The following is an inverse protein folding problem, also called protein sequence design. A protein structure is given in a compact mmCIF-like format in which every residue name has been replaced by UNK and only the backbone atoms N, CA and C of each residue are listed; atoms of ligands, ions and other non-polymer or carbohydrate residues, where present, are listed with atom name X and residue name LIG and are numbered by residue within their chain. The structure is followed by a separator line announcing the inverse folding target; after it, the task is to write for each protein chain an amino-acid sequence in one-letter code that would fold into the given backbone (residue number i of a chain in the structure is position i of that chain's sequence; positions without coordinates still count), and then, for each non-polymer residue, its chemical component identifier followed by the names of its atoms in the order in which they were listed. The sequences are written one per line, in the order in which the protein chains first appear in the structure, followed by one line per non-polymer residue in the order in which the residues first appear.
data_IF_091426195719
#
_entry.id   IF_091426195719
#
_cell.length_a   1.000
_cell.length_b   1.000
_cell.length_c   1.000
_cell.angle_alpha   90.00
_cell.angle_beta   90.00
_cell.angle_gamma   90.00
#
_symmetry.space_group_name_H-M   'P 1'
#
loop_
_entity.id
_entity.type
_entity.pdbx_description
1 polymer ?
#
# COMPACT_ATOMS: atom_id res chain seq x y z
N UNK A 1 -34.50 -42.32 37.22
CA UNK A 1 -33.94 -42.64 36.22
C UNK A 1 -35.53 -42.38 34.78
N UNK A 2 -34.72 -41.71 33.72
CA UNK A 2 -35.80 -41.06 32.72
C UNK A 2 -35.84 -42.40 31.52
N UNK A 3 -36.51 -42.71 30.71
CA UNK A 3 -36.82 -43.29 29.32
C UNK A 3 -37.98 -42.69 29.05
N UNK A 4 -38.42 -42.23 27.91
CA UNK A 4 -38.60 -41.79 26.72
C UNK A 4 -39.28 -42.81 25.86
N UNK A 5 -40.27 -42.23 25.12
CA UNK A 5 -40.32 -42.79 23.65
C UNK A 5 -41.93 -43.13 23.53
N UNK A 6 -42.15 -42.01 22.26
CA UNK A 6 -43.77 -41.77 21.90
C UNK A 6 -43.44 -43.31 20.57
N UNK A 7 -45.01 -43.65 20.19
CA UNK A 7 -45.04 -44.64 19.25
C UNK A 7 -45.86 -43.89 17.87
N UNK A 8 -45.61 -44.12 16.79
CA UNK A 8 -46.19 -43.55 16.09
C UNK A 8 -47.93 -44.20 15.21
N UNK A 9 -48.32 -43.30 14.77
CA UNK A 9 -49.33 -43.78 13.95
C UNK A 9 -49.66 -43.34 12.35
N UNK A 10 -49.28 -44.21 11.36
CA UNK A 10 -49.19 -44.11 9.84
C UNK A 10 -50.59 -43.63 9.39
N UNK A 11 -50.45 -42.86 8.25
CA UNK A 11 -51.42 -42.49 7.44
C UNK A 11 -52.85 -43.36 6.77
N UNK A 12 -53.54 -43.35 5.98
CA UNK A 12 -53.19 -42.38 4.49
C UNK A 12 -54.93 -41.57 3.77
N UNK A 13 -53.78 -41.35 2.47
CA UNK A 13 -54.86 -40.72 1.43
C UNK A 13 -56.13 -40.38 1.82
N UNK A 14 -56.57 -39.08 1.10
CA UNK A 14 -56.57 -38.91 -0.49
C UNK A 14 -58.03 -39.48 -0.94
N UNK A 15 -58.61 -38.45 -1.81
CA UNK A 15 -60.20 -38.77 -2.21
C UNK A 15 -61.30 -38.27 -2.01
N UNK A 16 -62.07 -37.03 -2.24
CA UNK A 16 -62.60 -37.13 -3.45
C UNK A 16 -63.24 -35.57 -3.33
N UNK A 17 -62.84 -34.78 -4.01
CA UNK A 17 -63.67 -34.08 -5.29
C UNK A 17 -65.16 -33.54 -4.95
N UNK A 18 -65.32 -32.30 -6.01
CA UNK A 18 -66.27 -31.60 -6.35
C UNK A 18 -66.80 -30.49 -5.52
N UNK A 19 -67.52 -29.30 -6.03
CA UNK A 19 -67.49 -28.60 -7.41
C UNK A 19 -67.71 -27.48 -7.44
N UNK A 20 -67.23 -26.48 -8.19
CA UNK A 20 -67.40 -25.27 -9.00
C UNK A 20 -66.76 -24.34 -8.27
N UNK A 21 -66.17 -23.52 -9.38
CA UNK A 21 -65.89 -22.48 -10.33
C UNK A 21 -64.89 -21.92 -11.03
N UNK A 22 -65.04 -22.35 -12.40
CA UNK A 22 -63.94 -21.46 -13.14
C UNK A 22 -64.48 -20.17 -13.76
N UNK A 23 -63.96 -19.35 -14.04
CA UNK A 23 -63.46 -18.73 -14.95
C UNK A 23 -63.10 -17.24 -15.05
N UNK A 24 -61.69 -17.46 -14.94
CA UNK A 24 -60.93 -15.79 -15.01
C UNK A 24 -61.47 -14.79 -15.70
N UNK A 25 -61.60 -13.03 -15.70
CA UNK A 25 -61.89 -12.07 -16.33
C UNK A 25 -60.86 -10.73 -16.20
N UNK A 26 -60.42 -10.20 -16.60
CA UNK A 26 -59.92 -8.68 -16.46
C UNK A 26 -59.27 -7.81 -15.49
N UNK A 27 -57.90 -7.24 -15.79
CA UNK A 27 -57.09 -6.21 -15.32
C UNK A 27 -57.90 -5.09 -14.97
N UNK A 28 -57.65 -4.34 -13.54
CA UNK A 28 -57.74 -3.38 -13.30
C UNK A 28 -56.78 -2.32 -13.00
N UNK A 29 -56.54 -1.39 -13.83
CA UNK A 29 -55.41 -0.34 -13.47
C UNK A 29 -55.34 -0.01 -11.75
N UNK A 30 -54.50 -0.26 -11.27
CA UNK A 30 -54.00 0.61 -9.94
C UNK A 30 -53.22 1.62 -10.28
N UNK A 31 -53.58 2.98 -10.11
CA UNK A 31 -53.13 4.93 -10.16
C UNK A 31 -52.22 4.45 -8.68
N UNK A 32 -51.49 4.56 -8.69
CA UNK A 32 -50.64 4.66 -7.32
C UNK A 32 -51.11 6.56 -7.00
N UNK A 33 -51.74 6.63 -5.41
CA UNK A 33 -51.89 7.58 -4.42
C UNK A 33 -50.50 8.11 -4.49
N UNK A 34 -50.45 9.12 -5.03
CA UNK A 34 -49.52 10.06 -4.92
C UNK A 34 -49.59 9.98 -3.05
N UNK A 35 -48.27 9.30 -1.72
CA UNK A 35 -48.09 9.94 -0.89
C UNK A 35 -46.93 10.73 -0.54
N UNK A 36 -47.53 11.87 -0.31
CA UNK A 36 -46.90 12.97 -0.11
C UNK A 36 -45.38 12.19 1.00
N UNK A 37 -44.68 12.25 0.63
CA UNK A 37 -43.10 11.73 1.64
C UNK A 37 -43.09 13.16 1.79
N UNK A 38 -42.59 13.10 3.15
CA UNK A 38 -42.45 14.17 4.52
C UNK A 38 -40.73 14.15 3.72
N UNK A 39 -39.96 15.13 3.73
CA UNK A 39 -38.84 15.67 3.50
C UNK A 39 -38.11 15.29 4.34
N UNK A 40 -36.97 13.77 3.59
CA UNK A 40 -35.94 13.50 4.56
C UNK A 40 -35.09 15.23 4.97
N UNK A 41 -34.95 14.83 6.70
CA UNK A 41 -33.68 15.97 6.96
C UNK A 41 -32.46 15.96 6.19
N UNK A 42 -32.52 16.82 5.03
CA UNK A 42 -31.45 16.66 4.06
C UNK A 42 -30.10 17.49 5.36
N UNK A 43 -29.24 16.58 5.72
CA UNK A 43 -28.23 16.55 6.38
C UNK A 43 -27.50 18.10 5.53
N UNK A 44 -27.42 19.08 6.16
CA UNK A 44 -26.72 20.40 5.18
C UNK A 44 -25.30 19.76 4.90
N UNK A 45 -25.09 20.40 3.30
CA UNK A 45 -23.79 19.89 2.34
C UNK A 45 -22.85 20.47 3.60
N UNK A 46 -21.53 19.33 3.71
CA UNK A 46 -20.57 20.00 4.06
C UNK A 46 -20.10 21.21 4.07
N UNK A 47 -19.80 21.97 4.91
CA UNK A 47 -18.83 23.47 4.68
C UNK A 47 -18.01 23.71 3.82
N UNK A 48 -17.30 22.34 3.35
CA UNK A 48 -16.33 22.29 2.11
C UNK A 48 -16.72 21.91 1.17
N UNK A 49 -16.56 22.50 -0.38
CA UNK A 49 -16.20 22.37 -1.63
C UNK A 49 -15.71 21.06 -1.40
N UNK A 50 -15.46 19.85 -1.69
CA UNK A 50 -14.45 19.15 -2.20
C UNK A 50 -14.20 19.54 -3.90
N UNK A 51 -12.83 20.32 -4.08
CA UNK A 51 -12.46 20.70 -4.92
C UNK A 51 -12.96 19.67 -6.03
N UNK A 52 -13.19 19.92 -7.27
CA UNK A 52 -13.27 19.32 -8.44
C UNK A 52 -11.57 18.89 -8.79
N UNK A 53 -11.49 17.70 -9.64
CA UNK A 53 -10.41 17.04 -9.80
C UNK A 53 -9.94 18.04 -10.80
N UNK A 54 -8.83 18.82 -10.42
CA UNK A 54 -8.32 19.52 -11.57
C UNK A 54 -8.47 19.53 -13.30
N UNK A 55 -8.96 19.91 -13.95
CA UNK A 55 -8.73 19.73 -15.09
C UNK A 55 -7.54 18.96 -15.92
N UNK A 56 -7.34 18.02 -16.78
CA UNK A 56 -6.50 17.22 -16.56
C UNK A 56 -5.76 17.92 -18.23
N UNK A 57 -6.39 19.16 -18.88
CA UNK A 57 -5.47 19.95 -19.67
C UNK A 57 -4.51 20.86 -18.83
N UNK A 58 -3.74 21.03 -19.27
CA UNK A 58 -2.64 22.59 -19.04
C UNK A 58 -0.98 22.21 -18.63
N UNK A 59 -0.31 22.80 -18.65
CA UNK A 59 1.06 22.27 -18.59
C UNK A 59 1.66 21.96 -17.76
N UNK A 60 2.20 20.80 -17.53
CA UNK A 60 2.65 20.05 -16.79
C UNK A 60 4.18 19.32 -17.06
N UNK A 61 4.94 19.48 -16.05
CA UNK A 61 6.09 19.16 -16.02
C UNK A 61 6.46 17.45 -15.61
N UNK A 62 7.34 17.19 -16.65
CA UNK A 62 7.61 15.64 -16.22
C UNK A 62 9.04 15.26 -16.31
N UNK A 63 9.06 14.70 -14.66
CA UNK A 63 10.66 14.22 -14.58
C UNK A 63 11.01 12.68 -15.17
N UNK A 64 11.75 12.40 -15.67
CA UNK A 64 12.75 11.52 -16.16
C UNK A 64 14.06 11.20 -15.33
N UNK A 65 14.61 9.46 -15.11
CA UNK A 65 15.47 9.50 -14.58
C UNK A 65 15.93 8.10 -14.27
N UNK A 66 17.20 7.59 -14.44
CA UNK A 66 17.61 6.47 -13.36
C UNK A 66 18.77 6.58 -12.19
N UNK A 67 18.67 5.26 -12.04
CA UNK A 67 19.57 5.82 -10.86
C UNK A 67 20.31 4.35 -10.46
N UNK A 68 21.24 3.44 -9.44
CA UNK A 68 21.08 2.39 -8.84
C UNK A 68 21.02 2.59 -7.50
N UNK A 69 20.85 1.53 -6.69
CA UNK A 69 20.37 0.96 -5.45
C UNK A 69 21.09 -0.01 -4.58
N UNK A 70 22.08 -0.02 -4.02
CA UNK A 70 22.55 -1.58 -2.97
C UNK A 70 22.11 -1.61 -2.09
N UNK A 71 20.86 -2.41 -1.96
CA UNK A 71 20.10 -3.15 -1.62
C UNK A 71 20.07 -4.48 -1.29
N UNK A 72 19.42 -4.74 0.40
CA UNK A 72 19.20 -6.56 0.45
C UNK A 72 18.60 -6.98 -1.03
N UNK A 73 19.35 -8.46 -0.85
CA UNK A 73 18.71 -9.17 -1.80
C UNK A 73 17.30 -9.83 -1.87
N UNK A 74 16.55 -9.66 -0.50
CA UNK A 74 14.93 -9.73 -0.36
C UNK A 74 15.38 -9.40 0.91
N UNK A 75 13.64 -8.99 2.08
CA UNK A 75 13.88 -7.79 3.10
C UNK A 75 14.48 -9.42 4.06
N UNK A 76 15.23 -8.86 4.88
CA UNK A 76 15.87 -10.22 5.76
C UNK A 76 17.20 -10.45 5.78
N UNK A 77 17.30 -10.25 4.26
CA UNK A 77 18.85 -10.51 3.54
C UNK A 77 20.05 -9.76 4.44
N UNK A 78 21.19 -10.76 4.53
CA UNK A 78 22.36 -10.54 5.01
C UNK A 78 23.31 -9.70 3.98
N UNK A 79 22.46 -10.57 2.63
CA UNK A 79 23.69 -10.09 1.66
C UNK A 79 22.73 -9.45 0.83
N UNK A 80 23.39 -8.17 -0.32
CA UNK A 80 22.94 -7.31 -0.65
C UNK A 80 23.50 -7.17 -2.21
N UNK A 81 22.57 -6.51 -3.50
CA UNK A 81 22.44 -6.74 -4.31
C UNK A 81 22.41 -5.11 -5.26
N UNK A 82 22.99 -5.16 -6.01
CA UNK A 82 22.92 -3.86 -6.97
C UNK A 82 21.84 -3.96 -8.07
N UNK A 83 20.78 -2.99 -7.58
CA UNK A 83 19.51 -3.21 -8.77
C UNK A 83 19.35 -1.36 -9.46
N UNK A 84 18.67 -1.50 -10.45
CA UNK A 84 18.31 -0.14 -11.57
C UNK A 84 17.62 0.31 -10.57
N UNK A 85 17.11 1.59 -10.58
CA UNK A 85 16.07 2.16 -10.22
C UNK A 85 15.76 3.14 -11.12
N UNK A 86 14.43 3.09 -11.96
CA UNK A 86 13.85 4.40 -13.02
C UNK A 86 13.05 5.62 -11.89
N UNK A 87 13.67 6.36 -12.74
CA UNK A 87 12.90 7.46 -11.53
C UNK A 87 11.97 8.54 -12.45
N UNK A 88 10.53 8.50 -12.48
CA UNK A 88 9.65 9.34 -12.73
C UNK A 88 8.39 10.02 -12.01
N UNK A 89 8.15 10.95 -12.52
CA UNK A 89 7.15 11.97 -11.54
C UNK A 89 6.26 12.82 -12.73
N UNK A 90 5.60 13.16 -12.10
CA UNK A 90 4.73 14.01 -13.20
C UNK A 90 4.02 15.09 -12.20
N UNK A 91 4.23 16.42 -12.50
CA UNK A 91 3.67 17.38 -11.66
C UNK A 91 3.19 18.62 -12.36
N UNK A 92 2.08 19.38 -11.70
CA UNK A 92 1.60 20.72 -12.75
C UNK A 92 2.97 21.66 -12.91
N UNK A 93 2.99 21.95 -14.23
CA UNK A 93 4.08 22.98 -14.07
C UNK A 93 3.11 24.54 -12.89
N UNK A 94 4.24 24.83 -12.39
CA UNK A 94 4.29 26.53 -11.33
C UNK A 94 3.77 25.55 -10.01
N UNK A 95 3.65 24.22 -9.56
CA UNK A 95 3.57 23.99 -8.76
C UNK A 95 5.18 24.11 -7.76
N UNK A 96 5.28 23.93 -6.88
CA UNK A 96 6.46 23.40 -6.02
C UNK A 96 7.10 22.15 -6.14
N UNK A 97 8.41 22.08 -6.30
CA UNK A 97 9.03 21.03 -6.89
C UNK A 97 9.23 20.32 -4.94
N UNK A 98 8.41 19.00 -5.49
CA UNK A 98 8.29 17.99 -4.17
C UNK A 98 9.05 17.75 -3.79
N UNK A 99 9.35 17.45 -2.38
CA UNK A 99 10.39 16.29 -1.92
C UNK A 99 9.83 15.01 -2.17
N UNK A 100 10.80 13.86 -2.37
CA UNK A 100 10.55 12.91 -2.38
C UNK A 100 11.79 11.81 -1.60
N UNK A 101 10.95 11.31 -0.28
CA UNK A 101 11.66 10.19 -0.35
C UNK A 101 11.90 9.04 -0.68
N UNK A 102 13.21 8.36 -0.27
CA UNK A 102 13.55 7.50 -1.13
C UNK A 102 12.38 6.08 -1.49
N UNK A 103 11.86 6.25 -0.19
CA UNK A 103 10.75 5.32 -0.09
C UNK A 103 9.43 5.44 -0.31
N UNK A 104 9.15 6.53 -0.85
CA UNK A 104 8.20 6.90 -0.86
C UNK A 104 7.21 5.94 -2.14
N UNK A 105 6.12 5.88 -2.43
CA UNK A 105 5.33 5.03 -2.98
C UNK A 105 4.94 6.15 -4.03
N UNK A 106 4.58 5.44 -5.15
CA UNK A 106 4.24 6.31 -6.64
C UNK A 106 2.74 6.59 -6.22
N UNK A 107 2.57 7.97 -6.15
CA UNK A 107 1.54 8.84 -5.97
C UNK A 107 1.11 10.12 -6.31
N UNK A 108 -0.11 10.77 -6.34
CA UNK A 108 -0.59 11.43 -6.79
C UNK A 108 -1.62 12.22 -5.63
N UNK A 109 -1.25 13.66 -5.50
CA UNK A 109 -1.91 14.57 -5.08
C UNK A 109 -3.33 14.88 -5.82
N UNK A 110 -4.45 14.47 -5.11
CA UNK A 110 -5.50 14.96 -5.65
C UNK A 110 -6.30 16.01 -5.20
N UNK A 111 -5.50 16.06 -3.55
CA UNK A 111 -6.04 16.85 -2.59
C UNK A 111 -4.70 17.80 -2.41
N UNK A 112 -4.60 19.23 -2.48
CA UNK A 112 -3.23 20.06 -2.38
C UNK A 112 -4.17 21.50 -1.85
N UNK A 113 -4.33 21.66 -0.58
CA UNK A 113 -4.20 22.75 0.39
C UNK A 113 -2.95 23.44 0.74
N UNK A 114 -1.84 23.49 0.15
CA UNK A 114 -0.58 23.95 0.27
C UNK A 114 0.27 22.92 1.59
N UNK A 115 0.34 22.89 2.56
CA UNK A 115 0.75 22.53 3.65
C UNK A 115 0.24 20.96 3.64
N UNK A 116 -1.27 20.74 3.42
CA UNK A 116 -1.60 19.44 3.30
C UNK A 116 -1.88 19.17 2.24
N UNK A 117 -1.50 17.58 1.90
CA UNK A 117 -1.87 17.11 0.51
C UNK A 117 -2.39 15.12 1.07
N UNK A 118 -3.28 15.15 -0.10
CA UNK A 118 -3.49 13.80 -0.27
C UNK A 118 -3.68 13.08 -1.42
N UNK A 119 -3.85 11.78 -1.29
CA UNK A 119 -4.59 10.94 -3.02
C UNK A 119 -3.92 9.66 -2.97
N UNK A 120 -4.35 8.82 -3.82
CA UNK A 120 -3.85 7.58 -3.90
C UNK A 120 -2.50 7.48 -4.19
N UNK A 121 -2.11 5.99 -3.58
CA UNK A 121 -0.17 6.04 -4.07
C UNK A 121 -0.26 4.04 -4.02
N UNK A 122 0.70 3.70 -4.46
CA UNK A 122 0.70 2.49 -5.06
C UNK A 122 2.52 2.13 -4.99
N UNK A 123 2.24 0.62 -4.44
CA UNK A 123 3.90 0.13 -4.59
C UNK A 123 3.83 -1.26 -5.29
N UNK A 124 4.77 -1.47 -6.08
CA UNK A 124 5.24 -2.58 -6.69
C UNK A 124 6.69 -3.15 -5.67
N UNK A 125 5.98 -4.39 -5.45
CA UNK A 125 7.35 -5.48 -4.49
C UNK A 125 7.10 -6.38 -5.49
N UNK A 126 8.03 -6.84 -6.10
CA UNK A 126 8.82 -7.60 -6.93
C UNK A 126 8.54 -9.38 -6.41
N UNK A 127 7.92 -10.54 -6.85
CA UNK A 127 8.26 -11.52 -6.22
C UNK A 127 9.69 -12.30 -5.76
N UNK A 128 9.66 -13.13 -5.03
CA UNK A 128 10.35 -13.61 -4.08
C UNK A 128 10.90 -15.28 -4.56
N UNK A 129 11.26 -15.52 -5.14
CA UNK A 129 11.53 -17.28 -5.65
C UNK A 129 12.71 -17.96 -5.14
N UNK A 130 11.99 -19.24 -4.57
CA UNK A 130 12.67 -19.70 -3.58
C UNK A 130 14.72 -19.96 -4.13
N UNK A 131 14.04 -20.27 -5.64
CA UNK A 131 15.50 -21.14 -5.99
C UNK A 131 16.61 -19.33 -6.64
N UNK A 132 16.19 -17.88 -6.40
CA UNK A 132 17.04 -17.21 -6.48
C UNK A 132 18.33 -16.81 -5.49
N UNK A 133 18.12 -17.57 -4.13
CA UNK A 133 19.39 -17.38 -3.53
C UNK A 133 18.96 -18.25 -2.37
N UNK A 134 20.12 -18.85 -2.13
CA UNK A 134 20.63 -20.35 -1.42
C UNK A 134 19.53 -19.99 0.11
N UNK A 135 19.69 -19.26 0.94
CA UNK A 135 18.64 -18.83 1.75
C UNK A 135 17.94 -19.15 2.03
N UNK A 136 16.87 -19.05 0.74
CA UNK A 136 15.57 -18.92 -0.11
C UNK A 136 15.06 -20.61 -0.22
N UNK A 137 16.14 -21.28 -0.34
CA UNK A 137 16.29 -23.01 -1.31
C UNK A 137 15.20 -23.60 -0.37
N UNK A 138 14.03 -24.10 -0.36
CA UNK A 138 12.78 -25.04 0.45
C UNK A 138 11.58 -23.59 1.26
N UNK A 139 11.89 -22.28 0.95
CA UNK A 139 10.74 -22.21 1.54
C UNK A 139 9.74 -21.30 0.36
N UNK A 140 9.67 -21.84 -0.72
CA UNK A 140 8.26 -21.96 -1.69
C UNK A 140 8.56 -19.84 -1.96
N UNK A 141 8.35 -19.86 -3.44
CA UNK A 141 7.91 -18.99 -3.92
C UNK A 141 6.58 -17.83 -3.53
N UNK A 142 7.09 -16.73 -3.41
CA UNK A 142 5.95 -15.79 -3.20
C UNK A 142 5.57 -14.42 -4.05
N UNK A 143 4.74 -14.64 -4.71
CA UNK A 143 4.37 -13.45 -6.07
C UNK A 143 4.69 -12.23 -6.05
N UNK A 144 4.65 -11.90 -6.96
CA UNK A 144 4.55 -10.69 -6.93
C UNK A 144 3.10 -9.88 -6.51
N UNK A 145 3.64 -8.83 -5.55
CA UNK A 145 2.36 -8.01 -5.29
C UNK A 145 2.26 -6.59 -5.48
N UNK A 146 1.28 -5.92 -5.80
CA UNK A 146 0.73 -4.60 -6.37
C UNK A 146 -0.08 -4.01 -4.84
N UNK A 147 0.95 -3.54 -3.96
CA UNK A 147 -0.09 -3.02 -3.10
C UNK A 147 -0.57 -1.37 -3.33
N UNK A 148 -2.16 -0.68 -3.29
CA UNK A 148 -2.72 -0.04 -3.62
C UNK A 148 -3.36 0.87 -2.31
N UNK A 149 -3.55 2.11 -2.31
CA UNK A 149 -4.01 2.71 -1.12
C UNK A 149 -3.87 4.27 -1.21
N UNK A 150 -3.91 4.92 -0.35
CA UNK A 150 -3.71 6.33 0.11
C UNK A 150 -1.98 6.48 0.92
N UNK A 151 -2.05 7.97 0.98
CA UNK A 151 -1.36 8.99 1.41
C UNK A 151 -2.06 10.41 1.64
N UNK A 152 -1.20 10.71 3.23
CA UNK A 152 -1.55 11.77 3.31
C UNK A 152 -0.24 12.55 3.77
N UNK A 153 0.28 13.98 3.40
CA UNK A 153 1.80 14.29 3.52
C UNK A 153 0.88 16.11 4.41
N UNK A 154 1.65 15.87 5.18
CA UNK A 154 1.66 17.53 5.87
C UNK A 154 3.01 18.21 6.19
N UNK A 155 2.93 19.33 5.75
CA UNK A 155 4.21 20.11 6.20
C UNK A 155 3.42 21.30 7.50
N UNK A 156 3.84 21.30 8.70
CA UNK A 156 3.56 22.02 9.72
C UNK A 156 4.33 23.22 9.46
N UNK A 157 5.75 23.30 8.88
CA UNK A 157 6.72 24.49 8.72
C UNK A 157 7.80 23.81 7.05
N UNK A 158 7.90 24.35 6.41
CA UNK A 158 8.91 24.55 4.91
C UNK A 158 9.74 23.29 5.14
N UNK A 159 10.48 23.11 6.43
CA UNK A 159 11.46 22.40 6.48
C UNK A 159 11.23 20.98 7.39
N UNK A 160 9.92 20.74 7.99
CA UNK A 160 9.58 19.57 7.89
C UNK A 160 8.37 18.87 7.26
N UNK A 161 8.44 17.75 7.03
CA UNK A 161 7.42 16.78 6.37
C UNK A 161 7.38 15.55 6.87
N UNK A 162 5.90 15.41 7.53
CA UNK A 162 5.68 14.23 7.60
C UNK A 162 4.77 13.47 6.64
N UNK A 163 4.71 12.30 6.51
CA UNK A 163 3.89 11.80 5.87
C UNK A 163 3.16 10.18 6.55
N UNK A 164 2.07 10.03 5.96
CA UNK A 164 1.35 9.00 6.42
C UNK A 164 1.02 7.97 4.81
N UNK A 165 1.33 6.62 4.91
CA UNK A 165 1.00 5.69 3.33
C UNK A 165 -0.19 4.65 3.84
N UNK A 166 -0.72 4.38 3.55
CA UNK A 166 -2.36 2.65 4.23
C UNK A 166 -2.05 2.89 2.83
N UNK A 167 -1.68 0.99 2.50
CA UNK A 167 -1.89 0.22 1.23
C UNK A 167 -2.52 -1.02 1.36
N UNK A 168 -3.09 -1.34 0.80
CA UNK A 168 -3.19 -3.27 0.77
C UNK A 168 -2.84 -3.92 0.02
N UNK A 169 -2.38 -4.95 -0.07
CA UNK A 169 -1.78 -5.88 -1.36
C UNK A 169 -2.40 -6.64 -1.39
N UNK A 170 -2.12 -6.61 -3.03
CA UNK A 170 -3.15 -7.79 -4.08
C UNK A 170 -2.10 -8.54 -4.66
N UNK A 171 -1.64 -9.75 -4.26
CA UNK A 171 -0.97 -10.98 -5.40
C UNK A 171 0.01 -11.97 -4.25
N UNK A 172 1.22 -11.50 -3.90
CA UNK A 172 2.02 -12.39 -2.89
C UNK A 172 1.91 -11.93 -1.50
N UNK A 173 1.34 -10.91 -1.15
CA UNK A 173 0.30 -11.05 0.36
C UNK A 173 -1.28 -10.26 -0.35
N UNK A 174 -1.61 -10.13 0.73
CA UNK A 174 -3.16 -9.97 0.85
C UNK A 174 -3.24 -8.98 2.07
N UNK A 175 -2.16 -8.26 3.03
CA UNK A 175 -2.14 -7.57 4.13
C UNK A 175 -2.51 -5.76 3.64
N UNK A 176 -1.98 -5.53 4.77
CA UNK A 176 -2.63 -3.85 4.96
C UNK A 176 -0.79 -3.61 5.51
N UNK A 177 -0.11 -2.67 4.88
CA UNK A 177 1.12 -2.35 5.17
C UNK A 177 0.49 -0.46 5.57
N UNK A 178 1.33 -0.41 6.59
CA UNK A 178 1.35 0.95 7.01
C UNK A 178 2.76 1.99 6.95
N UNK A 179 3.24 2.90 6.28
CA UNK A 179 4.24 3.46 6.41
C UNK A 179 4.43 4.50 6.99
N UNK A 180 5.00 5.27 7.99
CA UNK A 180 4.82 6.85 8.42
C UNK A 180 6.54 6.80 8.37
N UNK A 181 6.75 7.94 7.74
CA UNK A 181 7.35 8.70 7.90
C UNK A 181 7.74 10.49 8.37
N UNK A 182 8.60 10.76 8.89
CA UNK A 182 8.71 12.29 8.90
C UNK A 182 10.37 12.74 8.47
N UNK A 183 10.14 13.49 8.25
CA UNK A 183 11.68 13.99 7.09
C UNK A 183 11.96 15.87 7.30
N UNK A 184 13.21 16.32 7.88
CA UNK A 184 13.74 17.67 8.09
C UNK A 184 14.46 17.40 6.87
N UNK A 185 13.86 18.98 6.23
CA UNK A 185 14.38 19.30 5.03
C UNK A 185 15.07 20.51 4.96
N UNK A 186 16.13 20.50 4.70
CA UNK A 186 17.11 21.83 4.83
C UNK A 186 17.70 22.17 3.48
N UNK A 187 17.33 23.40 2.62
CA UNK A 187 18.23 23.42 1.87
C UNK A 187 19.51 24.62 2.06
N UNK A 188 21.01 24.06 2.28
CA UNK A 188 21.99 24.21 2.59
C UNK A 188 22.46 25.30 1.82
N UNK A 189 22.39 25.44 0.71
CA UNK A 189 22.79 26.50 -0.46
C UNK A 189 21.68 26.57 -1.37
N UNK A 190 20.97 27.32 -2.32
CA UNK A 190 19.97 27.17 -3.72
C UNK A 190 19.88 25.92 -4.35
N UNK A 191 20.96 25.07 -4.59
CA UNK A 191 21.15 24.10 -5.19
C UNK A 191 21.33 23.05 -4.35
N UNK A 192 21.53 22.59 -3.40
CA UNK A 192 21.69 21.51 -2.61
C UNK A 192 20.94 21.62 -1.16
N UNK A 193 19.84 20.61 -1.24
CA UNK A 193 18.93 20.36 -0.26
C UNK A 193 19.24 19.12 0.50
N UNK A 194 19.59 19.10 1.90
CA UNK A 194 19.42 17.80 2.65
C UNK A 194 18.32 17.47 3.14
N UNK A 195 17.97 16.06 3.22
CA UNK A 195 16.68 15.50 3.83
C UNK A 195 17.09 14.52 4.87
N UNK A 196 17.10 14.43 6.29
CA UNK A 196 16.81 13.01 6.89
C UNK A 196 15.47 12.95 7.93
N UNK A 197 15.33 12.02 8.51
CA UNK A 197 13.96 11.57 9.38
C UNK A 197 14.05 10.24 9.29
N UNK A 198 12.96 9.71 10.71
CA UNK A 198 12.89 8.35 10.77
C UNK A 198 11.67 8.02 10.12
N UNK A 199 11.41 6.55 9.78
CA UNK A 199 10.78 5.95 9.03
C UNK A 199 10.07 4.55 10.38
N UNK A 200 8.65 4.39 10.20
CA UNK A 200 8.54 3.25 10.57
C UNK A 200 7.35 2.79 9.94
N UNK A 201 7.29 1.25 9.46
CA UNK A 201 6.39 0.25 8.69
C UNK A 201 5.57 -1.11 9.85
N UNK A 202 4.70 -0.57 9.65
CA UNK A 202 3.50 -1.73 10.44
C UNK A 202 2.83 -2.21 9.04
N UNK A 203 2.38 -3.63 9.57
CA UNK A 203 2.10 -4.81 8.69
C UNK A 203 1.02 -5.66 9.53
N UNK A 204 0.05 -6.31 8.73
CA UNK A 204 -0.57 -7.33 9.05
C UNK A 204 0.03 -8.59 9.28
N UNK A 205 -0.62 -9.83 9.75
CA UNK A 205 -0.28 -10.86 9.52
C UNK A 205 -0.29 -11.23 8.19
N UNK A 206 -1.23 -10.82 7.65
CA UNK A 206 -1.45 -11.07 5.98
C UNK A 206 -0.27 -10.30 5.37
N UNK A 207 0.05 -9.76 5.67
CA UNK A 207 1.26 -9.19 4.70
C UNK A 207 2.61 -9.74 4.90
N UNK A 208 3.31 -9.76 6.38
CA UNK A 208 4.16 -10.65 7.20
C UNK A 208 4.18 -12.30 6.68
N UNK A 209 3.54 -12.80 7.15
CA UNK A 209 3.43 -13.99 7.14
C UNK A 209 3.39 -14.86 5.79
N UNK A 210 3.02 -14.18 4.47
CA UNK A 210 3.91 -15.14 3.36
C UNK A 210 5.55 -15.11 2.81
N UNK A 211 5.97 -13.84 3.55
CA UNK A 211 7.72 -13.76 3.79
C UNK A 211 8.27 -14.04 4.76
N UNK A 212 8.08 -14.00 6.11
CA UNK A 212 8.50 -14.51 7.20
C UNK A 212 7.98 -15.84 7.58
N UNK A 213 6.87 -16.57 7.50
CA UNK A 213 6.31 -17.67 7.99
C UNK A 213 7.00 -18.58 7.57
N UNK A 214 7.13 -19.62 8.11
CA UNK A 214 7.83 -20.86 7.67
C UNK A 214 6.92 -22.19 8.52
N UNK A 215 5.95 -23.15 7.38
CA UNK A 215 4.90 -24.14 7.32
C UNK A 215 5.98 -25.69 7.96
N UNK A 216 5.56 -26.52 8.31
CA UNK A 216 5.97 -27.89 8.18
C UNK A 216 6.69 -28.52 6.85
N UNK A 217 5.93 -28.18 5.97
CA UNK A 217 6.69 -28.52 4.50
C UNK A 217 8.08 -28.27 4.19
N UNK A 218 7.98 -27.25 4.68
CA UNK A 218 9.49 -25.79 4.58
C UNK A 218 10.32 -26.09 5.84
N UNK A 219 9.90 -26.19 6.94
CA UNK A 219 10.79 -26.63 7.88
C UNK A 219 11.69 -27.69 7.59
N UNK A 220 11.02 -28.91 7.23
CA UNK A 220 11.29 -30.17 6.17
C UNK A 220 12.36 -30.20 5.28
N UNK A 221 12.01 -29.16 4.67
CA UNK A 221 12.73 -29.03 3.39
C UNK A 221 14.02 -28.35 3.77
N UNK A 222 14.30 -27.33 4.63
CA UNK A 222 14.66 -26.63 5.00
C UNK A 222 15.93 -27.03 6.38
N UNK A 223 15.29 -27.40 7.46
CA UNK A 223 15.90 -27.65 8.41
C UNK A 223 15.88 -26.08 9.59
N UNK A 224 14.88 -25.32 8.90
CA UNK A 224 14.29 -24.43 10.10
C UNK A 224 13.11 -24.88 10.49
N UNK A 225 13.16 -24.26 11.90
CA UNK A 225 12.20 -24.44 13.00
C UNK A 225 10.57 -23.86 12.12
N UNK A 226 9.92 -24.75 12.59
CA UNK A 226 8.15 -24.08 11.87
C UNK A 226 8.11 -22.64 12.74
N UNK A 227 7.76 -22.04 11.93
CA UNK A 227 7.43 -20.06 12.65
C UNK A 227 6.44 -19.57 11.63
N UNK A 228 5.40 -19.17 12.90
CA UNK A 228 4.12 -18.54 12.48
C UNK A 228 4.06 -16.97 12.46
N UNK A 229 4.90 -16.36 11.16
CA UNK A 229 5.17 -14.88 11.53
C UNK A 229 3.64 -14.08 11.61
N UNK A 230 3.44 -13.29 12.98
CA UNK A 230 2.44 -12.51 12.98
C UNK A 230 2.63 -11.09 12.39
N UNK A 231 1.28 -10.22 12.21
CA UNK A 231 1.34 -8.73 11.94
C UNK A 231 2.30 -8.34 13.04
N UNK A 232 2.27 -6.48 12.74
CA UNK A 232 2.60 -5.61 14.22
C UNK A 232 3.24 -4.74 13.74
N UNK A 233 4.23 -3.95 14.33
CA UNK A 233 5.35 -3.35 14.07
C UNK A 233 6.74 -4.40 13.58
N UNK A 234 6.96 -3.66 11.88
CA UNK A 234 7.52 -4.64 11.14
C UNK A 234 9.04 -4.12 11.05
N UNK A 235 8.70 -2.55 10.76
CA UNK A 235 10.44 -2.35 10.75
C UNK A 235 10.38 -0.59 11.75
N UNK A 236 11.43 -0.54 11.85
CA UNK A 236 12.01 1.18 12.42
C UNK A 236 13.12 1.55 11.89
N UNK A 237 13.40 2.71 11.74
CA UNK A 237 14.77 2.93 10.77
C UNK A 237 14.77 4.76 10.50
N UNK A 238 15.64 4.94 9.79
CA UNK A 238 16.07 6.39 9.28
C UNK A 238 16.40 6.18 7.88
N UNK A 239 16.11 7.16 7.64
CA UNK A 239 16.76 7.57 5.79
C UNK A 239 17.25 9.17 6.21
N UNK A 240 18.25 9.36 5.13
CA UNK A 240 18.68 10.89 4.91
C UNK A 240 19.16 11.06 3.19
N UNK A 241 18.85 11.75 2.58
CA UNK A 241 18.91 11.88 0.77
C UNK A 241 19.48 13.34 1.11
N UNK A 242 20.79 13.58 -0.08
CA UNK A 242 21.12 14.73 -0.38
C UNK A 242 21.00 14.94 -2.16
N UNK A 243 20.12 15.59 -1.90
CA UNK A 243 19.92 15.99 -3.73
C UNK A 243 20.61 17.74 -3.88
N UNK A 244 21.81 17.52 -5.35
CA UNK A 244 21.83 18.56 -5.71
C UNK A 244 21.12 19.16 -7.51
N UNK A 245 20.68 20.08 -7.49
CA UNK A 245 20.63 20.60 -8.66
C UNK A 245 21.77 21.21 -9.46
N UNK A 246 21.46 20.82 -10.38
CA UNK A 246 23.01 21.36 -11.70
C UNK A 246 22.69 21.90 -11.92
N UNK A 247 21.20 22.14 -12.80
CA UNK A 247 20.46 23.38 -13.34
C UNK A 247 19.19 23.39 -13.25
N UNK A 248 18.12 24.30 -13.41
CA UNK A 248 16.35 24.11 -13.39
C UNK A 248 15.72 22.53 -14.12
N UNK A 249 16.80 21.83 -14.76
CA UNK A 249 15.90 20.72 -15.15
C UNK A 249 16.62 19.70 -14.54
N UNK A 250 18.54 19.49 -14.66
CA UNK A 250 18.94 18.20 -13.99
C UNK A 250 18.96 17.98 -12.36
N UNK A 251 18.72 17.32 -11.55
CA UNK A 251 19.28 17.41 -10.46
C UNK A 251 19.68 15.52 -10.39
N UNK A 252 20.89 15.70 -9.34
CA UNK A 252 21.59 14.53 -9.02
C UNK A 252 21.20 14.47 -7.19
N UNK A 253 20.56 13.32 -6.91
CA UNK A 253 20.50 12.49 -5.93
C UNK A 253 21.26 11.97 -5.09
N UNK A 254 21.55 11.60 -4.20
CA UNK A 254 22.16 10.13 -3.36
C UNK A 254 21.15 9.95 -1.86
N UNK A 255 21.04 8.66 -1.47
CA UNK A 255 20.65 8.63 -0.28
C UNK A 255 21.21 7.59 0.06
N UNK A 256 20.32 7.04 1.56
CA UNK A 256 21.07 5.73 2.56
C UNK A 256 20.18 5.90 3.87
N UNK A 257 19.22 4.47 3.71
CA UNK A 257 18.26 4.31 4.13
C UNK A 257 18.62 2.96 5.29
N UNK A 258 18.41 3.06 6.34
CA UNK A 258 18.76 2.29 7.15
C UNK A 258 17.19 2.01 8.41
N UNK A 259 17.35 0.43 7.88
CA UNK A 259 16.03 -0.41 9.11
C UNK A 259 16.62 -0.99 9.19
N UNK A 260 16.12 -1.53 10.84
CA UNK A 260 15.78 -2.40 11.58
C UNK A 260 14.43 -3.17 11.60
N UNK A 261 14.46 -4.34 11.04
CA UNK A 261 13.51 -5.73 11.16
C UNK A 261 12.73 -5.74 12.84
N UNK A 262 11.33 -5.47 12.78
CA UNK A 262 11.32 -5.41 14.36
C UNK A 262 10.06 -6.83 14.14
N UNK A 263 9.60 -6.95 15.31
CA UNK A 263 8.48 -8.19 16.02
C UNK A 263 8.62 -9.34 15.34
N UNK A 264 7.98 -9.89 14.95
CA UNK A 264 7.87 -11.46 13.89
C UNK A 264 9.49 -11.73 13.05
N UNK A 265 8.80 -10.60 12.31
CA UNK A 265 9.87 -10.40 10.86
C UNK A 265 11.07 -10.25 11.41
N UNK A 266 11.74 -9.61 12.68
CA UNK A 266 13.34 -10.28 13.07
C UNK A 266 13.40 -11.10 13.65
N UNK A 267 12.24 -12.15 14.27
CA UNK A 267 12.41 -13.35 14.85
C UNK A 267 12.43 -14.25 13.94
N UNK A 268 11.60 -14.47 12.70
CA UNK A 268 11.85 -15.25 11.87
C UNK A 268 13.70 -16.10 11.68
N UNK A 269 13.34 -17.19 12.00
CA UNK A 269 14.53 -18.22 10.96
C UNK A 269 14.61 -18.22 10.37
N UNK A 270 13.75 -17.52 9.16
CA UNK A 270 14.87 -16.75 7.92
C UNK A 270 15.79 -15.93 7.94
N UNK A 271 15.60 -14.67 9.45
CA UNK A 271 16.16 -13.66 9.43
C UNK A 271 17.40 -13.81 10.27
N UNK A 272 17.00 -14.69 11.25
CA UNK A 272 17.77 -14.71 12.65
C UNK A 272 18.98 -16.06 12.19
N UNK A 273 18.62 -17.56 11.52
CA UNK A 273 19.77 -18.04 10.96
C UNK A 273 20.94 -17.81 9.89
N UNK A 274 19.65 -17.15 8.74
CA UNK A 274 19.53 -17.11 7.51
C UNK A 274 20.54 -15.71 7.01
N UNK A 275 20.01 -14.78 7.72
CA UNK A 275 20.01 -13.58 7.33
C UNK A 275 20.66 -12.66 8.61
N UNK A 276 19.48 -11.58 8.65
CA UNK A 276 20.03 -9.91 9.36
C UNK A 276 18.49 -9.12 9.42
N UNK A 277 18.21 -9.11 10.55
CA UNK A 277 17.36 -7.98 11.08
C UNK A 277 17.78 -6.68 10.38
N UNK A 278 19.24 -6.26 10.17
CA UNK A 278 19.43 -4.99 10.58
C UNK A 278 19.38 -4.63 8.51
N UNK A 279 19.12 -3.78 7.87
CA UNK A 279 18.78 -3.57 6.44
C UNK A 279 19.16 -2.30 5.94
N UNK A 280 20.42 -2.21 5.51
CA UNK A 280 20.59 -0.94 4.71
C UNK A 280 20.67 -1.00 3.23
N UNK A 281 19.71 0.78 2.81
CA UNK A 281 19.88 -0.10 1.66
C UNK A 281 20.64 2.15 1.26
N UNK A 282 21.52 2.34 0.19
CA UNK A 282 22.07 3.11 -0.31
C UNK A 282 22.03 3.35 -1.99
N UNK A 283 21.72 4.42 -2.17
CA UNK A 283 21.21 4.84 -3.71
C UNK A 283 21.90 6.06 -4.33
N UNK A 284 21.78 6.20 -5.56
CA UNK A 284 22.25 7.14 -6.56
C UNK A 284 21.58 7.41 -7.06
N UNK A 285 21.13 8.87 -7.62
CA UNK A 285 20.03 8.76 -9.00
C UNK A 285 20.58 9.99 -9.40
N UNK A 286 20.21 10.30 -10.99
CA UNK A 286 20.23 11.64 -11.36
C UNK A 286 18.79 11.44 -12.40
N UNK A 287 17.68 12.70 -12.35
CA UNK A 287 16.61 13.07 -13.48
C UNK A 287 16.67 14.24 -14.29
N UNK A 288 16.06 13.95 -14.79
CA UNK A 288 15.97 15.49 -15.90
C UNK A 288 14.29 15.77 -15.89
N UNK A 289 14.24 17.38 -15.94
CA UNK A 289 12.99 17.49 -15.99
C UNK A 289 12.62 18.72 -16.80
N UNK A 290 11.15 18.26 -17.62
CA UNK A 290 10.83 19.31 -18.71
C UNK A 290 9.22 19.26 -18.85
N UNK A 291 8.87 20.76 -19.35
CA UNK A 291 7.07 21.16 -19.56
C UNK A 291 6.95 20.00 -20.59
N UNK A 292 6.01 19.84 -20.46
CA UNK A 292 5.10 19.60 -21.91
C UNK A 292 3.37 20.27 -21.44
N UNK A 293 2.66 20.50 -22.61
CA UNK A 293 1.70 21.00 -22.55
C UNK A 293 0.53 20.13 -23.01
N UNK A 294 -0.24 19.74 -22.47
CA UNK A 294 -1.65 18.39 -22.91
C UNK A 294 -2.85 19.66 -23.20
N UNK A 295 -2.99 19.66 -23.99
CA UNK A 295 -4.53 20.30 -24.61
C UNK A 295 -5.87 19.41 -24.07
#
# INVERSE_FOLDING_TARGET
MRKTVLPANTAPRQQQHDLLRAAALVALILVPSAATADPLVTLPAPPFELPMLPPVSGTWTVMVGAGGEYKPDFEGAKRSMLSPVPIFAIRRAGSVDQFRGPRDSASIALIDFGDLRAGPAGKFVSSRKANSYSELNGLGDVKTTIELGGFVEYYPVDWFRTRGELRQGIGGHKGVVADLSADFIVPVIQRFTVSAGPRFTWETTKATSPYFGIDAAQAMATGLPIFNAKGGAHSAGAGAQVSYRIDPQWEVHAYVEYQRLLGDAAKSPLVTVRGSPNQTTVGIGASYSFDVKIR
#
